data_IF_061817678615
#
_entry.id   IF_061817678615
#
_cell.length_a   1.000
_cell.length_b   1.000
_cell.length_c   1.000
_cell.angle_alpha   90.00
_cell.angle_beta   90.00
_cell.angle_gamma   90.00
#
_symmetry.space_group_name_H-M   'P 1'
#
loop_
_entity.id
_entity.type
_entity.pdbx_description
1 polymer ?
#
# COMPACT_ATOMS: atom_id res chain seq x y z
N UNK A 1 32.91 -28.12 44.61
CA UNK A 1 33.16 -27.56 45.99
C UNK A 1 32.44 -25.83 45.60
N UNK A 2 31.90 -25.80 46.61
CA UNK A 2 31.25 -24.00 47.62
C UNK A 2 30.98 -23.46 45.74
N UNK A 3 29.72 -23.67 46.06
CA UNK A 3 28.76 -21.95 45.91
C UNK A 3 29.15 -20.87 47.13
N UNK A 4 29.06 -19.54 47.45
CA UNK A 4 27.42 -19.19 46.71
C UNK A 4 27.60 -17.69 46.86
N UNK A 5 26.20 -17.07 46.28
CA UNK A 5 25.06 -16.34 46.77
C UNK A 5 25.58 -14.39 46.49
N UNK A 6 24.83 -14.08 45.96
CA UNK A 6 24.21 -11.87 46.15
C UNK A 6 24.97 -11.19 46.67
N UNK A 7 25.46 -9.92 46.75
CA UNK A 7 23.52 -9.20 46.37
C UNK A 7 24.04 -7.60 45.78
N UNK A 8 23.58 -6.81 45.38
CA UNK A 8 21.74 -6.62 45.81
C UNK A 8 21.03 -5.75 44.75
N UNK A 9 20.14 -5.52 44.84
CA UNK A 9 19.44 -3.97 43.66
C UNK A 9 19.70 -3.16 43.35
N UNK A 10 19.22 -2.09 42.11
CA UNK A 10 18.75 -1.16 41.75
C UNK A 10 17.79 -1.31 41.20
N UNK A 11 16.25 -0.63 41.31
CA UNK A 11 15.14 -1.07 40.38
C UNK A 11 14.99 0.20 40.00
N UNK A 12 13.82 0.17 38.96
CA UNK A 12 12.71 1.62 38.97
C UNK A 12 11.67 0.56 38.65
N UNK A 13 10.39 1.12 38.78
CA UNK A 13 8.97 0.24 39.14
C UNK A 13 8.40 0.79 37.34
N UNK A 14 7.71 -0.10 36.66
CA UNK A 14 6.39 -0.38 36.33
C UNK A 14 5.28 -1.24 37.02
N UNK A 15 4.11 -0.28 37.47
CA UNK A 15 3.20 -1.01 38.01
C UNK A 15 2.41 -2.20 37.67
N UNK A 16 2.23 -3.18 38.32
CA UNK A 16 1.08 -4.62 38.03
C UNK A 16 -0.55 -4.09 38.26
N UNK A 17 -0.54 -4.02 36.62
CA UNK A 17 -2.23 -4.35 36.68
C UNK A 17 -2.43 -4.88 35.45
N UNK A 18 -3.34 -5.69 35.09
CA UNK A 18 -4.11 -6.51 34.46
C UNK A 18 -3.05 -7.94 34.03
N UNK A 19 -3.69 -9.04 34.78
CA UNK A 19 -3.51 -10.52 34.95
C UNK A 19 -3.44 -11.25 33.29
N UNK A 20 -3.09 -11.29 32.23
CA UNK A 20 -2.45 -12.42 31.34
C UNK A 20 -1.03 -12.50 31.62
N UNK A 21 -0.49 -14.09 31.90
CA UNK A 21 0.35 -14.79 31.64
C UNK A 21 1.03 -14.08 29.87
N UNK A 22 1.78 -13.52 29.42
CA UNK A 22 1.63 -13.51 28.14
C UNK A 22 2.64 -14.67 27.66
N UNK A 23 1.52 -15.04 26.24
CA UNK A 23 2.19 -16.84 25.71
C UNK A 23 3.68 -16.99 25.68
N UNK A 24 4.55 -16.32 25.24
CA UNK A 24 5.96 -16.07 25.17
C UNK A 24 6.61 -16.59 26.43
N UNK A 25 6.13 -15.87 27.48
CA UNK A 25 6.51 -16.40 28.71
C UNK A 25 6.46 -17.99 29.18
N UNK A 26 5.30 -18.15 28.97
CA UNK A 26 4.67 -19.79 29.34
C UNK A 26 5.66 -20.98 28.46
N UNK A 27 6.08 -20.40 27.01
CA UNK A 27 6.60 -21.52 26.18
C UNK A 27 7.77 -21.15 26.44
N UNK A 28 8.44 -20.46 26.83
CA UNK A 28 9.77 -20.20 27.24
C UNK A 28 10.02 -21.07 28.17
N UNK A 29 9.25 -21.62 29.13
CA UNK A 29 9.54 -22.77 30.35
C UNK A 29 9.65 -23.83 30.50
N UNK A 30 9.59 -24.39 28.81
CA UNK A 30 9.13 -25.61 28.39
C UNK A 30 9.94 -26.30 27.74
N UNK A 31 10.49 -25.72 26.65
CA UNK A 31 11.03 -25.70 25.68
C UNK A 31 12.86 -26.81 26.08
N UNK A 32 13.05 -27.37 25.64
CA UNK A 32 15.17 -28.00 25.75
C UNK A 32 15.57 -26.82 24.68
N UNK A 33 16.65 -27.02 24.88
CA UNK A 33 17.76 -25.78 24.46
C UNK A 33 17.99 -25.80 23.17
N UNK A 34 17.76 -26.80 22.09
CA UNK A 34 17.97 -27.37 21.19
C UNK A 34 16.89 -27.13 20.14
N UNK A 35 15.61 -27.33 20.55
CA UNK A 35 13.88 -27.05 20.05
C UNK A 35 13.53 -25.69 20.34
N UNK A 36 13.83 -24.64 20.97
CA UNK A 36 13.55 -22.84 21.14
C UNK A 36 13.75 -22.80 19.74
N UNK A 37 14.47 -23.00 19.33
CA UNK A 37 15.19 -21.85 17.62
C UNK A 37 14.09 -22.58 16.86
N UNK A 38 13.96 -23.83 16.41
CA UNK A 38 13.52 -24.90 15.14
C UNK A 38 11.58 -24.65 15.42
N UNK A 39 11.00 -24.55 16.30
CA UNK A 39 9.77 -25.08 16.28
C UNK A 39 9.08 -23.56 16.35
N UNK A 40 9.48 -22.33 16.95
CA UNK A 40 8.81 -21.03 16.63
C UNK A 40 9.34 -20.68 15.22
N UNK A 41 10.63 -20.65 14.48
CA UNK A 41 11.22 -20.94 13.48
C UNK A 41 10.32 -20.94 11.91
N UNK A 42 9.85 -22.37 12.65
CA UNK A 42 8.86 -22.78 11.58
C UNK A 42 7.60 -22.44 11.44
N UNK A 43 7.14 -22.23 12.75
CA UNK A 43 5.62 -21.75 12.94
C UNK A 43 5.46 -20.38 12.01
N UNK A 44 6.61 -19.51 12.30
CA UNK A 44 7.24 -18.22 11.51
C UNK A 44 6.53 -17.94 10.01
N UNK A 45 7.34 -18.98 10.05
CA UNK A 45 7.49 -19.60 8.19
C UNK A 45 6.44 -19.74 7.79
N UNK A 46 5.74 -20.84 8.49
CA UNK A 46 4.13 -21.38 7.86
C UNK A 46 3.21 -20.28 7.75
N UNK A 47 3.28 -19.30 8.91
CA UNK A 47 2.45 -18.11 8.90
C UNK A 47 2.21 -17.40 7.44
N UNK A 48 3.52 -16.94 7.51
CA UNK A 48 4.18 -15.75 6.39
C UNK A 48 3.64 -16.65 5.06
N UNK A 49 3.90 -17.65 4.77
CA UNK A 49 3.93 -18.80 3.84
C UNK A 49 2.12 -18.42 3.46
N UNK A 50 1.92 -18.93 4.62
CA UNK A 50 -0.26 -19.01 4.44
C UNK A 50 -0.62 -17.60 3.89
N UNK A 51 -0.37 -16.55 4.60
CA UNK A 51 -0.86 -15.17 4.44
C UNK A 51 0.04 -14.52 3.13
N UNK A 52 1.08 -14.72 2.71
CA UNK A 52 1.24 -14.65 0.87
C UNK A 52 0.77 -15.53 -0.02
N UNK A 53 0.52 -16.80 0.73
CA UNK A 53 0.07 -17.69 -0.68
C UNK A 53 -1.54 -17.10 -0.87
N UNK A 54 -2.16 -16.32 0.33
CA UNK A 54 -3.89 -15.93 0.15
C UNK A 54 -3.18 -14.73 -0.97
N UNK A 55 -2.46 -13.95 -0.40
CA UNK A 55 -2.20 -12.84 -1.22
C UNK A 55 -2.25 -13.17 -2.63
N UNK A 56 -0.98 -13.95 -3.34
CA UNK A 56 -0.62 -14.28 -4.45
C UNK A 56 -1.99 -15.02 -5.32
N UNK A 57 -2.78 -15.64 -4.44
CA UNK A 57 -3.36 -16.51 -4.98
C UNK A 57 -4.95 -15.12 -5.41
N UNK A 58 -5.36 -14.85 -4.52
CA UNK A 58 -6.24 -13.18 -4.63
C UNK A 58 -5.77 -12.59 -6.20
N UNK A 59 -4.77 -12.09 -6.37
CA UNK A 59 -4.33 -11.23 -7.32
C UNK A 59 -4.29 -12.32 -8.75
N UNK A 60 -3.69 -13.49 -8.48
CA UNK A 60 -3.72 -14.27 -9.89
C UNK A 60 -5.37 -14.55 -10.47
N UNK A 61 -6.40 -15.29 -9.48
CA UNK A 61 -7.46 -15.32 -9.72
C UNK A 61 -8.48 -14.14 -10.48
N UNK A 62 -8.58 -12.85 -9.42
CA UNK A 62 -9.47 -12.06 -9.67
C UNK A 62 -8.73 -10.90 -10.36
N UNK A 63 -7.57 -10.07 -9.97
CA UNK A 63 -7.07 -9.35 -11.84
C UNK A 63 -5.29 -9.87 -11.88
N UNK A 64 -4.91 -10.70 -12.36
CA UNK A 64 -3.63 -10.65 -12.28
C UNK A 64 -2.85 -9.36 -12.75
N UNK A 65 -3.22 -8.62 -13.59
CA UNK A 65 -2.93 -7.12 -14.22
C UNK A 65 -2.63 -5.99 -12.65
N UNK A 66 -3.01 -6.93 -11.55
CA UNK A 66 -2.87 -5.87 -10.01
C UNK A 66 -1.29 -6.54 -9.97
N UNK A 67 -0.57 -7.43 -10.63
CA UNK A 67 0.25 -8.11 -9.63
C UNK A 67 1.41 -6.48 -10.11
N UNK A 68 2.79 -6.88 -9.43
CA UNK A 68 3.46 -5.70 -9.08
C UNK A 68 3.50 -4.31 -9.03
N UNK A 69 4.39 -3.06 -8.84
CA UNK A 69 3.85 -1.75 -8.05
C UNK A 69 2.78 -1.30 -8.89
N UNK A 70 2.84 -1.41 -10.31
CA UNK A 70 1.64 -0.56 -10.94
C UNK A 70 2.30 0.97 -11.25
N UNK A 71 3.46 1.17 -11.27
CA UNK A 71 3.83 2.40 -11.55
C UNK A 71 4.31 2.22 -13.10
N UNK A 72 4.53 0.51 -13.96
CA UNK A 72 5.03 0.32 -15.40
C UNK A 72 3.32 1.00 -16.21
N UNK A 73 2.81 0.26 -15.68
CA UNK A 73 1.25 0.09 -16.20
C UNK A 73 0.52 1.90 -16.42
N UNK A 74 1.54 2.62 -15.19
CA UNK A 74 0.71 4.16 -15.59
C UNK A 74 1.94 4.76 -15.90
N UNK A 75 2.95 4.99 -16.20
CA UNK A 75 4.02 5.05 -17.23
C UNK A 75 3.37 5.08 -18.55
N UNK A 76 3.00 3.82 -18.64
CA UNK A 76 2.38 3.11 -20.21
C UNK A 76 1.41 4.02 -20.52
N UNK A 77 0.32 4.13 -19.76
CA UNK A 77 -0.93 4.60 -19.92
C UNK A 77 -0.48 6.49 -20.18
N UNK A 78 0.19 7.29 -19.47
CA UNK A 78 0.76 8.56 -19.53
C UNK A 78 1.14 8.69 -21.01
N UNK A 79 2.11 7.87 -21.35
CA UNK A 79 2.71 7.74 -22.41
C UNK A 79 2.11 7.14 -23.60
N UNK A 80 0.57 7.06 -23.47
CA UNK A 80 -0.56 6.79 -24.41
C UNK A 80 -1.09 5.65 -24.68
N UNK A 81 -0.15 4.27 -24.07
CA UNK A 81 -0.29 3.20 -24.60
C UNK A 81 -1.64 2.75 -23.29
N UNK A 82 -3.14 2.27 -23.77
CA UNK A 82 -4.03 2.28 -22.99
C UNK A 82 -4.47 1.17 -23.02
N UNK A 83 -3.54 0.17 -21.70
CA UNK A 83 -3.06 -1.28 -21.34
C UNK A 83 -4.33 -1.79 -20.30
N UNK A 84 -4.97 -2.38 -21.16
CA UNK A 84 -6.41 -3.09 -20.70
C UNK A 84 -6.15 -3.25 -19.41
N UNK A 85 -7.71 -3.27 -18.54
CA UNK A 85 -8.06 -3.31 -17.19
C UNK A 85 -7.08 -3.17 -16.26
N UNK A 86 -6.14 -2.16 -16.59
CA UNK A 86 -5.44 -1.13 -15.44
C UNK A 86 -6.51 -0.61 -14.70
N UNK A 87 -7.29 0.68 -15.20
CA UNK A 87 -8.14 1.31 -14.76
C UNK A 87 -9.29 0.84 -15.09
N UNK A 88 -9.46 -0.12 -13.74
CA UNK A 88 -10.74 -1.23 -12.91
C UNK A 88 -10.45 -0.65 -11.79
N UNK A 89 -11.24 -0.25 -10.83
CA UNK A 89 -11.78 -0.02 -9.64
C UNK A 89 -11.33 -1.56 -8.53
N UNK A 90 -11.67 -2.79 -9.76
CA UNK A 90 -11.42 -4.28 -9.19
C UNK A 90 -9.90 -4.42 -8.99
N UNK A 91 -9.57 -3.88 -10.09
CA UNK A 91 -7.75 -3.98 -10.03
C UNK A 91 -7.11 -3.20 -8.97
N UNK A 92 -8.01 -2.25 -8.63
CA UNK A 92 -7.21 -1.14 -7.46
C UNK A 92 -7.66 -1.70 -6.12
N UNK A 93 -8.64 -2.54 -5.90
CA UNK A 93 -9.19 -3.14 -4.59
C UNK A 93 -8.49 -4.51 -4.42
N UNK A 94 -8.10 -5.46 -5.10
CA UNK A 94 -7.21 -6.34 -5.62
C UNK A 94 -5.87 -5.78 -5.16
N UNK A 95 -5.30 -5.24 -5.62
CA UNK A 95 -3.96 -4.64 -5.63
C UNK A 95 -3.92 -3.95 -3.92
N UNK A 96 -5.29 -3.35 -3.58
CA UNK A 96 -4.81 -2.63 -2.21
C UNK A 96 -4.73 -3.67 -1.09
N UNK A 97 -5.94 -5.12 -0.84
CA UNK A 97 -5.82 -6.24 -0.67
C UNK A 97 -5.19 -6.60 -0.45
N UNK A 98 -4.36 -7.54 -1.71
CA UNK A 98 -3.04 -8.06 -1.87
C UNK A 98 -1.86 -7.43 -1.27
N UNK A 99 -1.59 -5.85 -1.62
CA UNK A 99 -0.42 -5.62 -0.79
C UNK A 99 -0.69 -5.46 0.98
N UNK A 100 -1.42 -5.31 1.44
CA UNK A 100 -1.73 -5.24 2.67
C UNK A 100 -1.40 -7.04 3.19
N UNK A 101 -1.68 -7.79 2.77
CA UNK A 101 -1.78 -9.35 2.77
C UNK A 101 0.02 -9.82 2.73
N UNK A 102 0.55 -9.22 1.62
CA UNK A 102 2.11 -9.53 1.24
C UNK A 102 3.18 -8.81 2.36
N UNK A 103 2.47 -7.32 2.62
CA UNK A 103 3.64 -7.06 3.63
C UNK A 103 2.98 -7.61 4.98
N UNK A 104 1.90 -7.80 5.66
CA UNK A 104 1.83 -8.42 6.79
C UNK A 104 2.28 -9.99 6.80
N UNK A 105 2.77 -10.48 5.25
CA UNK A 105 3.18 -11.62 5.16
C UNK A 105 4.75 -11.64 5.31
N UNK A 106 5.01 -10.97 5.78
CA UNK A 106 6.63 -10.50 5.88
C UNK A 106 7.51 -10.43 4.26
N UNK A 107 7.25 -9.79 3.36
CA UNK A 107 7.42 -10.04 2.57
C UNK A 107 8.02 -8.96 2.03
N UNK A 108 9.17 -8.66 1.62
CA UNK A 108 10.13 -7.50 1.27
C UNK A 108 10.06 -6.60 -0.06
N UNK A 109 8.42 -5.79 0.56
CA UNK A 109 7.61 -5.16 -0.63
C UNK A 109 6.98 -4.15 0.25
N UNK A 110 7.06 -2.50 -0.77
CA UNK A 110 6.64 -1.50 -0.27
C UNK A 110 5.10 -1.44 -0.89
N UNK A 111 4.16 -0.68 -0.14
CA UNK A 111 3.02 0.21 0.03
C UNK A 111 3.34 1.56 -1.25
N UNK A 112 4.10 1.94 -1.12
CA UNK A 112 3.97 3.55 -1.82
C UNK A 112 3.90 2.95 -3.42
N UNK A 113 4.44 1.94 -4.13
CA UNK A 113 4.16 1.86 -5.88
C UNK A 113 2.85 1.85 -5.98
N UNK A 114 1.93 1.02 -5.46
CA UNK A 114 0.37 0.45 -5.49
C UNK A 114 -0.13 1.77 -5.41
N UNK A 115 -0.18 2.54 -4.13
CA UNK A 115 -0.36 3.99 -3.58
C UNK A 115 -0.92 4.93 -4.72
N UNK A 116 0.12 4.62 -5.66
CA UNK A 116 0.53 5.80 -7.53
C UNK A 116 -0.76 5.20 -8.07
N UNK A 117 -0.18 3.73 -8.21
CA UNK A 117 -1.27 3.54 -8.93
C UNK A 117 -3.50 2.98 -8.29
N UNK A 118 -3.29 3.17 -7.40
CA UNK A 118 -4.70 3.54 -6.85
C UNK A 118 -5.02 4.91 -6.85
N UNK A 119 -4.19 6.07 -6.59
CA UNK A 119 -4.52 7.22 -6.86
C UNK A 119 -4.99 7.50 -8.28
N UNK A 120 -4.00 6.87 -8.91
CA UNK A 120 -4.73 6.98 -10.60
C UNK A 120 -5.47 6.74 -11.11
N UNK A 121 -6.33 5.41 -10.86
CA UNK A 121 -7.28 4.54 -10.88
C UNK A 121 -8.79 5.01 -10.24
N UNK A 122 -8.66 6.32 -8.94
CA UNK A 122 -9.45 7.45 -9.06
C UNK A 122 -9.38 8.76 -9.33
N UNK A 123 -8.97 8.67 -9.59
CA UNK A 123 -7.86 9.74 -11.20
C UNK A 123 -9.37 9.50 -12.26
N UNK A 124 -8.86 8.17 -12.96
CA UNK A 124 -9.82 7.78 -14.14
C UNK A 124 -10.91 7.83 -14.03
N UNK A 125 -11.49 7.36 -12.52
CA UNK A 125 -12.62 6.88 -12.06
C UNK A 125 -13.52 8.78 -11.68
N UNK A 126 -12.84 9.31 -11.58
CA UNK A 126 -13.73 10.93 -11.29
C UNK A 126 -13.51 11.60 -12.28
N UNK A 127 -12.63 11.60 -13.16
CA UNK A 127 -12.94 12.03 -14.97
C UNK A 127 -13.91 11.34 -15.35
N UNK A 128 -14.47 10.41 -15.70
CA UNK A 128 -15.54 9.68 -16.35
C UNK A 128 -16.62 9.89 -15.47
N UNK A 129 -16.82 10.34 -14.56
CA UNK A 129 -18.14 10.83 -13.52
C UNK A 129 -19.25 9.46 -13.49
N UNK A 130 -18.10 8.71 -13.34
CA UNK A 130 -19.12 6.53 -13.33
C UNK A 130 -18.07 6.67 -12.12
N UNK A 131 -18.46 6.44 -10.99
CA UNK A 131 -18.24 4.87 -9.70
C UNK A 131 -18.60 4.32 -10.54
N UNK A 132 -18.27 2.76 -11.12
CA UNK A 132 -18.98 1.40 -11.67
C UNK A 132 -19.55 1.08 -11.01
N UNK A 133 -19.35 1.23 -9.59
CA UNK A 133 -20.45 0.26 -8.68
C UNK A 133 -21.19 0.97 -8.45
N UNK A 134 -21.66 2.68 -8.12
CA UNK A 134 -22.80 3.53 -7.90
C UNK A 134 -23.61 3.68 -9.42
N UNK A 135 -24.56 3.24 -9.31
CA UNK A 135 -25.71 3.67 -10.58
C UNK A 135 -26.06 5.38 -10.85
N UNK A 136 -25.34 6.33 -9.80
CA UNK A 136 -24.72 7.25 -10.04
C UNK A 136 -23.81 7.98 -10.91
N UNK A 137 -24.47 8.51 -12.29
CA UNK A 137 -23.73 8.98 -13.07
C UNK A 137 -23.80 10.63 -12.96
N UNK A 138 -23.15 11.42 -12.26
CA UNK A 138 -23.19 12.76 -12.26
C UNK A 138 -22.71 13.70 -13.62
N UNK A 139 -24.07 14.22 -13.92
CA UNK A 139 -24.77 14.32 -15.55
C UNK A 139 -23.86 15.58 -15.51
N UNK A 140 -23.11 16.19 -14.49
CA UNK A 140 -22.01 17.70 -14.87
C UNK A 140 -20.85 16.92 -15.20
N UNK A 141 -20.14 15.48 -14.84
CA UNK A 141 -19.20 15.46 -15.29
C UNK A 141 -18.85 14.70 -16.60
N UNK A 142 -20.11 14.59 -17.63
CA UNK A 142 -20.46 14.29 -18.81
C UNK A 142 -19.25 14.68 -20.08
N UNK A 143 -19.04 16.55 -19.42
CA UNK A 143 -17.73 17.27 -20.28
C UNK A 143 -16.22 16.78 -20.31
N UNK A 144 -15.98 16.53 -18.44
CA UNK A 144 -14.46 15.91 -18.72
C UNK A 144 -14.13 15.05 -19.36
N UNK A 145 -14.87 14.18 -20.44
CA UNK A 145 -14.87 12.52 -20.84
C UNK A 145 -13.75 12.21 -22.04
N UNK A 146 -13.13 13.29 -22.50
CA UNK A 146 -11.80 13.30 -23.16
C UNK A 146 -10.52 12.67 -23.06
N UNK A 147 -10.13 11.66 -23.96
CA UNK A 147 -9.23 11.18 -23.67
C UNK A 147 -7.67 11.86 -23.03
N UNK A 148 -7.41 13.35 -23.23
CA UNK A 148 -6.60 14.05 -23.00
C UNK A 148 -6.75 14.60 -21.01
N UNK A 149 -7.74 15.15 -21.12
CA UNK A 149 -8.60 15.39 -19.62
C UNK A 149 -8.34 14.01 -18.66
N UNK A 150 -8.82 13.24 -19.73
CA UNK A 150 -8.64 11.80 -18.39
C UNK A 150 -7.00 11.31 -18.22
N UNK A 151 -5.98 11.54 -18.77
CA UNK A 151 -4.74 11.84 -18.81
C UNK A 151 -4.14 12.54 -17.60
N UNK A 152 -5.01 14.04 -17.80
CA UNK A 152 -4.29 14.98 -16.59
C UNK A 152 -4.91 14.68 -15.28
N UNK A 153 -5.94 14.10 -15.37
CA UNK A 153 -6.38 14.02 -14.42
C UNK A 153 -6.12 12.36 -13.86
N UNK A 154 -5.80 11.69 -14.48
CA UNK A 154 -4.40 10.38 -13.86
C UNK A 154 -3.04 10.63 -13.84
N UNK A 155 -2.63 11.92 -14.41
CA UNK A 155 -1.12 12.33 -13.48
C UNK A 155 -1.29 13.17 -12.55
N UNK A 156 -2.45 14.13 -12.19
CA UNK A 156 -2.68 14.43 -10.98
C UNK A 156 -3.31 13.35 -10.30
N UNK A 157 -3.46 12.23 -9.84
CA UNK A 157 -4.14 11.47 -9.47
C UNK A 157 -2.79 10.88 -8.96
N UNK A 158 -2.03 10.09 -9.80
CA UNK A 158 -0.12 10.00 -9.55
C UNK A 158 0.19 10.79 -8.89
N UNK A 159 0.62 12.17 -9.08
CA UNK A 159 0.77 12.94 -8.24
C UNK A 159 0.78 13.12 -6.48
N UNK A 160 -0.97 12.73 -6.72
CA UNK A 160 -1.40 12.72 -4.90
C UNK A 160 -1.24 11.33 -4.53
N UNK A 161 -1.36 10.52 -5.27
CA UNK A 161 -1.06 9.46 -4.80
C UNK A 161 1.16 8.90 -4.62
N UNK A 162 1.88 9.53 -5.33
CA UNK A 162 2.90 9.54 -4.73
C UNK A 162 3.13 10.14 -3.23
N UNK A 163 2.69 11.59 -3.47
CA UNK A 163 2.77 12.20 -2.26
C UNK A 163 2.08 12.08 -0.96
N UNK A 164 0.98 11.55 -1.08
CA UNK A 164 0.27 10.80 0.23
C UNK A 164 1.19 9.60 0.72
N UNK A 165 2.04 8.62 0.01
CA UNK A 165 2.86 7.53 -0.30
C UNK A 165 4.05 7.88 0.46
N UNK A 166 4.89 8.86 0.38
CA UNK A 166 6.00 9.94 0.65
C UNK A 166 5.87 10.86 1.52
N UNK A 167 4.97 11.40 1.87
CA UNK A 167 4.89 12.40 2.69
C UNK A 167 5.71 13.70 1.85
N UNK A 168 5.64 13.67 0.19
CA UNK A 168 6.22 14.37 -0.75
C UNK A 168 5.65 15.14 -1.83
N UNK A 169 4.65 16.57 -1.26
CA UNK A 169 4.52 17.56 -2.68
C UNK A 169 4.97 17.30 -3.58
N UNK A 170 6.22 18.07 -3.48
CA UNK A 170 7.01 18.73 -3.96
C UNK A 170 7.64 17.31 -4.95
N UNK A 171 7.48 15.84 -4.55
CA UNK A 171 8.15 14.95 -5.64
C UNK A 171 6.99 13.93 -5.95
N UNK A 172 5.84 14.48 -5.76
CA UNK A 172 4.86 13.56 -6.48
C UNK A 172 4.34 14.37 -7.99
N UNK A 173 4.80 15.99 -7.52
CA UNK A 173 4.54 17.02 -8.53
C UNK A 173 6.01 16.72 -9.31
N UNK A 174 7.10 16.29 -9.19
CA UNK A 174 7.81 16.28 -10.42
C UNK A 174 7.86 14.92 -10.86
N UNK A 175 7.10 13.68 -10.25
CA UNK A 175 7.29 12.39 -11.10
C UNK A 175 5.81 12.79 -12.21
N UNK A 176 4.89 13.80 -11.61
CA UNK A 176 3.66 14.12 -12.54
C UNK A 176 4.21 14.91 -14.20
N UNK A 177 5.60 15.48 -13.47
CA UNK A 177 6.28 16.20 -14.99
C UNK A 177 6.80 15.08 -15.85
N UNK A 178 7.65 14.46 -14.75
CA UNK A 178 8.50 13.30 -15.72
C UNK A 178 7.81 12.76 -16.59
N UNK A 179 6.19 12.02 -15.85
CA UNK A 179 5.45 11.09 -16.50
C UNK A 179 3.98 11.81 -17.55
N UNK A 180 3.99 12.63 -17.40
CA UNK A 180 2.92 13.34 -17.63
C UNK A 180 3.55 14.76 -18.62
N UNK A 181 3.46 14.05 -19.85
CA UNK A 181 3.89 15.55 -20.61
C UNK A 181 4.06 16.54 -20.67
N UNK A 182 4.93 17.91 -20.27
CA UNK A 182 4.84 19.02 -20.94
C UNK A 182 4.50 20.22 -20.28
N UNK A 183 2.95 19.74 -19.89
CA UNK A 183 1.94 20.68 -20.00
C UNK A 183 0.80 20.68 -18.54
N UNK A 184 1.50 20.24 -17.22
CA UNK A 184 0.49 20.84 -16.06
C UNK A 184 0.08 21.80 -15.52
N UNK A 185 -0.68 22.44 -16.22
CA UNK A 185 -0.92 23.62 -15.89
C UNK A 185 -0.89 24.43 -14.53
N UNK A 186 -0.53 25.71 -14.36
CA UNK A 186 -0.53 26.18 -13.06
C UNK A 186 -1.26 25.66 -12.08
N UNK A 187 -2.75 26.28 -12.36
CA UNK A 187 -3.55 25.82 -11.57
C UNK A 187 -3.76 24.30 -11.06
N UNK A 188 -3.24 23.38 -11.93
CA UNK A 188 -3.37 21.84 -11.11
C UNK A 188 -2.55 21.81 -10.22
N UNK A 189 -1.29 22.89 -10.37
CA UNK A 189 -0.02 22.70 -9.18
C UNK A 189 -0.55 23.23 -8.33
N UNK A 190 -0.97 24.70 -8.07
CA UNK A 190 -1.15 24.81 -6.68
C UNK A 190 -2.27 24.17 -6.41
N UNK A 191 -3.69 23.63 -7.03
CA UNK A 191 -4.46 22.25 -6.61
C UNK A 191 -3.48 21.34 -5.42
N UNK A 192 -2.59 20.78 -6.64
CA UNK A 192 -1.88 19.43 -5.78
C UNK A 192 -0.87 19.81 -4.69
N UNK A 193 -0.71 21.02 -4.13
CA UNK A 193 0.28 21.42 -3.26
C UNK A 193 -0.73 21.45 -1.94
N UNK A 194 -2.05 22.27 -2.18
CA UNK A 194 -2.63 22.89 -1.60
C UNK A 194 -3.52 22.15 -1.09
N UNK A 195 -3.97 20.27 -1.07
CA UNK A 195 -4.12 19.50 -1.13
C UNK A 195 -3.24 18.34 -0.26
N UNK A 196 -2.10 18.70 -0.89
CA UNK A 196 -1.31 17.71 0.14
C UNK A 196 -0.14 18.06 1.21
N UNK A 197 -0.25 19.76 1.22
CA UNK A 197 -0.20 20.46 2.20
C UNK A 197 -1.22 20.15 3.78
N UNK A 198 -2.13 19.40 3.50
CA UNK A 198 -3.18 19.29 3.96
C UNK A 198 -3.38 17.58 4.82
N UNK A 199 -2.03 17.14 4.64
CA UNK A 199 -2.53 15.24 4.29
C UNK A 199 -1.11 15.08 5.24
#
# INVERSE_FOLDING_TARGET
>A
MAYPFNKQHRGSGYTSTNCLPSLTSVVISRYPHSLWISVPGFLWCAINSFLTGIAATLVVFLAPVASGSGIPQIKCYLNGLNVPRVMRCLTMIVKGVGVILAVSGGLAVGKEGPMIHIGSVIAAGLSQGRLRFLKYSLGCLKIFRNDQEKRDFVSAGAAAGVAAAFGAPVGGLLFALEEGASFVYQRLTWTIVSYCSFL
#
